data_IF_264988101067
#
_entry.id   IF_264988101067
#
_cell.length_a   1.000
_cell.length_b   1.000
_cell.length_c   1.000
_cell.angle_alpha   90.00
_cell.angle_beta   90.00
_cell.angle_gamma   90.00
#
_symmetry.space_group_name_H-M   'P 1'
#
loop_
_entity.id
_entity.type
_entity.pdbx_description
1 polymer ?
#
# COMPACT_ATOMS: atom_id res chain seq x y z
N UNK A 1 3.39 10.89 35.89
CA UNK A 1 4.87 11.41 35.34
C UNK A 1 3.99 12.82 34.68
N UNK A 2 4.73 13.56 35.32
CA UNK A 2 4.95 15.13 34.62
C UNK A 2 5.74 15.09 33.47
N UNK A 3 5.11 15.01 32.35
CA UNK A 3 6.08 15.41 30.95
C UNK A 3 6.33 16.60 30.67
N UNK A 4 5.83 17.64 31.08
CA UNK A 4 6.76 18.82 30.53
C UNK A 4 7.68 19.39 31.69
N UNK A 5 7.39 18.97 32.91
CA UNK A 5 8.43 19.29 34.26
C UNK A 5 9.79 18.94 33.87
N UNK A 6 10.42 20.20 33.19
CA UNK A 6 12.28 19.77 32.53
C UNK A 6 12.19 18.70 31.47
N UNK A 7 10.75 19.60 30.72
CA UNK A 7 11.24 18.70 29.22
C UNK A 7 12.35 19.00 28.57
N UNK A 8 12.64 19.99 28.33
CA UNK A 8 14.15 21.23 27.95
C UNK A 8 14.88 20.45 28.00
N UNK A 9 15.43 19.69 28.80
CA UNK A 9 16.87 18.70 29.27
C UNK A 9 16.04 17.84 29.70
N UNK A 10 15.14 16.75 28.63
CA UNK A 10 14.83 15.79 29.62
C UNK A 10 15.90 14.20 29.27
N UNK A 11 16.94 14.52 28.10
CA UNK A 11 17.70 13.67 28.04
C UNK A 11 18.68 13.45 29.69
N UNK A 12 18.86 14.71 30.39
CA UNK A 12 20.25 14.34 30.87
C UNK A 12 19.21 14.73 32.32
N UNK A 13 17.81 15.22 32.61
CA UNK A 13 16.91 15.63 33.56
C UNK A 13 16.21 14.54 34.52
N UNK A 14 15.59 13.74 33.28
CA UNK A 14 14.42 12.77 33.32
C UNK A 14 15.48 11.29 33.49
N UNK A 15 14.74 10.81 34.80
CA UNK A 15 15.05 9.15 34.61
C UNK A 15 14.47 8.35 34.08
N UNK A 16 15.01 7.01 33.97
CA UNK A 16 14.62 6.10 33.03
C UNK A 16 13.12 5.76 32.65
N UNK A 17 12.81 5.37 34.13
CA UNK A 17 11.06 5.43 34.43
C UNK A 17 10.41 6.40 33.87
N UNK A 18 10.58 7.42 34.21
CA UNK A 18 9.89 9.05 33.55
C UNK A 18 9.99 8.84 32.07
N UNK A 19 11.08 8.66 31.48
CA UNK A 19 11.41 8.85 30.01
C UNK A 19 10.27 7.62 29.37
N UNK A 20 10.58 6.22 29.90
CA UNK A 20 9.27 5.38 29.27
C UNK A 20 8.43 5.89 29.68
N UNK A 21 7.80 6.26 30.80
CA UNK A 21 6.06 6.45 30.76
C UNK A 21 5.64 7.51 30.20
N UNK A 22 6.15 8.71 30.18
CA UNK A 22 6.42 9.83 29.38
C UNK A 22 6.11 9.39 27.55
N UNK A 23 7.32 8.57 27.29
CA UNK A 23 7.27 7.80 26.24
C UNK A 23 5.77 7.82 25.48
N UNK A 24 5.13 6.70 26.31
CA UNK A 24 4.48 5.57 25.78
C UNK A 24 3.26 6.25 26.28
N UNK A 25 2.98 7.42 26.93
CA UNK A 25 1.37 8.20 27.32
C UNK A 25 0.99 9.53 27.17
N UNK A 26 2.79 9.84 26.33
CA UNK A 26 2.46 11.36 25.95
C UNK A 26 3.36 11.46 24.77
N UNK A 27 4.04 10.69 24.02
CA UNK A 27 4.91 10.55 23.09
C UNK A 27 6.02 11.31 23.55
N UNK A 28 6.30 11.52 24.93
CA UNK A 28 6.90 13.10 25.10
C UNK A 28 8.45 12.10 25.54
N UNK A 29 9.79 12.64 25.48
CA UNK A 29 11.14 12.04 25.97
C UNK A 29 11.47 10.31 25.62
N UNK A 30 10.76 10.11 24.29
CA UNK A 30 11.20 8.88 23.94
C UNK A 30 13.10 9.03 23.56
N UNK A 31 13.32 8.33 24.27
CA UNK A 31 15.02 8.28 24.06
C UNK A 31 15.03 7.03 22.46
N UNK A 32 15.61 7.56 21.95
CA UNK A 32 15.70 7.43 20.26
C UNK A 32 16.23 5.93 19.86
N UNK A 33 15.81 4.88 20.91
CA UNK A 33 16.00 3.29 20.70
C UNK A 33 14.95 3.07 20.22
N UNK A 34 13.56 3.45 20.48
CA UNK A 34 12.10 3.08 19.66
C UNK A 34 11.42 3.92 18.85
N UNK A 35 12.57 4.25 17.77
CA UNK A 35 11.80 4.44 16.37
C UNK A 35 12.60 2.94 16.15
N UNK A 36 11.32 2.07 15.95
CA UNK A 36 11.95 1.06 14.85
C UNK A 36 13.27 1.71 13.82
N UNK A 37 14.24 1.22 13.69
CA UNK A 37 15.14 1.15 12.72
C UNK A 37 14.29 1.33 11.48
N UNK A 38 13.62 1.59 11.07
CA UNK A 38 13.51 1.27 9.48
C UNK A 38 13.61 0.87 8.88
N UNK A 39 13.47 -1.03 9.20
CA UNK A 39 14.03 -1.90 8.85
C UNK A 39 15.24 -1.79 7.42
N UNK A 40 15.48 -0.65 6.13
CA UNK A 40 15.82 -0.09 5.34
C UNK A 40 15.89 1.17 5.26
N UNK A 41 17.36 1.73 5.34
CA UNK A 41 17.62 3.05 5.11
C UNK A 41 17.67 3.29 3.15
N UNK A 42 16.11 3.75 2.67
CA UNK A 42 16.05 3.90 1.28
C UNK A 42 16.92 4.98 0.76
N UNK A 43 17.83 5.78 1.35
CA UNK A 43 18.91 6.44 0.66
C UNK A 43 20.02 6.17 0.58
N UNK A 44 20.51 5.14 1.36
CA UNK A 44 21.53 4.23 1.11
C UNK A 44 21.89 3.42 -0.13
N UNK A 45 22.28 4.02 -0.86
CA UNK A 45 22.92 3.27 -2.25
C UNK A 45 21.71 3.34 -3.44
N UNK A 46 20.77 4.32 -2.82
CA UNK A 46 19.79 4.63 -4.10
C UNK A 46 20.09 4.58 -5.33
N UNK A 47 21.35 5.59 -5.51
CA UNK A 47 22.13 5.27 -7.14
C UNK A 47 22.36 4.28 -7.81
N UNK A 48 21.93 2.84 -7.15
CA UNK A 48 22.29 2.09 -7.79
C UNK A 48 21.28 0.67 -7.05
N UNK A 49 20.26 1.24 -6.45
CA UNK A 49 19.28 0.11 -5.86
C UNK A 49 18.80 -0.57 -6.55
N UNK A 50 18.82 -0.52 -8.39
CA UNK A 50 17.97 -1.79 -8.51
C UNK A 50 18.59 -3.24 -8.56
N UNK A 51 20.82 -2.79 -8.03
CA UNK A 51 21.37 -4.23 -8.58
C UNK A 51 21.47 -3.97 -6.75
N UNK A 52 22.01 -2.96 -6.00
CA UNK A 52 22.68 -2.90 -4.83
C UNK A 52 21.33 -3.01 -3.59
N UNK A 53 20.32 -3.38 -3.99
CA UNK A 53 19.23 -3.42 -2.69
C UNK A 53 18.98 -5.01 -2.86
N UNK A 54 18.65 -5.51 -2.05
CA UNK A 54 17.63 -6.70 -1.67
C UNK A 54 16.12 -6.44 -1.87
N UNK A 55 15.67 -7.47 -2.11
CA UNK A 55 13.97 -7.76 -2.66
C UNK A 55 13.67 -7.33 -1.88
N UNK A 56 13.90 -7.32 -0.48
CA UNK A 56 13.07 -7.00 0.97
C UNK A 56 13.22 -5.50 0.81
N UNK A 57 14.55 -4.74 0.69
CA UNK A 57 14.22 -3.44 0.96
C UNK A 57 13.82 -2.63 -0.49
N UNK A 58 14.11 -2.97 -1.34
CA UNK A 58 13.04 -2.50 -2.07
C UNK A 58 11.54 -2.50 -1.88
N UNK A 59 10.99 -3.52 -1.64
CA UNK A 59 9.39 -3.73 -0.97
C UNK A 59 9.11 -2.73 -0.04
N UNK A 60 10.06 -2.96 1.00
CA UNK A 60 9.79 -1.75 2.11
C UNK A 60 9.80 -0.04 1.30
N UNK A 61 10.82 0.19 0.91
CA UNK A 61 10.84 1.74 0.28
C UNK A 61 10.41 1.98 -0.58
N UNK A 62 9.50 1.49 -1.36
CA UNK A 62 8.78 1.60 -2.34
C UNK A 62 7.12 1.58 -1.58
N UNK A 63 7.40 0.85 -0.35
CA UNK A 63 6.01 1.15 0.38
C UNK A 63 5.95 1.76 1.24
N UNK A 64 7.05 2.35 2.11
CA UNK A 64 6.78 3.42 2.80
C UNK A 64 7.51 4.43 2.49
N UNK A 65 8.42 4.96 1.25
CA UNK A 65 9.50 5.73 1.04
C UNK A 65 8.88 6.16 -0.66
N UNK A 66 8.07 5.27 -1.46
CA UNK A 66 8.23 5.60 -2.62
C UNK A 66 9.06 5.50 -3.09
N UNK A 67 10.36 4.63 -3.15
CA UNK A 67 11.92 4.80 -4.05
C UNK A 67 12.21 3.48 -3.71
N UNK A 68 12.67 3.44 -4.99
CA UNK A 68 13.11 2.05 -5.65
C UNK A 68 12.34 0.70 -5.82
N UNK A 69 10.87 1.75 -6.18
CA UNK A 69 9.77 0.95 -6.65
C UNK A 69 10.08 0.46 -8.35
N UNK A 70 10.45 -0.76 -8.35
CA UNK A 70 10.42 -1.52 -10.09
C UNK A 70 8.90 -1.25 -10.53
N UNK A 71 9.07 -1.05 -11.96
CA UNK A 71 8.29 -0.99 -12.84
C UNK A 71 6.97 -1.51 -12.49
N UNK A 72 6.78 -3.21 -12.06
CA UNK A 72 6.18 -4.83 -12.02
C UNK A 72 5.23 -3.66 -10.53
N UNK A 73 5.40 -3.04 -9.80
CA UNK A 73 4.71 -2.61 -8.71
C UNK A 73 3.26 -1.33 -9.13
N UNK A 74 3.91 -1.01 -10.74
CA UNK A 74 2.82 -0.24 -11.11
C UNK A 74 1.64 -1.46 -11.92
N UNK A 75 1.89 -2.54 -11.89
CA UNK A 75 1.17 -3.65 -12.47
C UNK A 75 0.38 -3.58 -10.73
N UNK A 76 -0.07 -2.84 -9.95
CA UNK A 76 -1.37 -2.99 -9.98
C UNK A 76 -2.04 -3.70 -11.21
N UNK A 77 -1.48 -5.33 -10.59
CA UNK A 77 -2.67 -6.74 -11.45
C UNK A 77 -3.77 -6.22 -11.61
N UNK A 78 -4.53 -5.54 -12.41
CA UNK A 78 -5.39 -4.51 -12.98
C UNK A 78 -5.88 -6.47 -12.69
N UNK A 79 -7.17 -6.92 -11.66
CA UNK A 79 -7.76 -7.79 -11.21
C UNK A 79 -7.77 -9.01 -12.37
N UNK A 80 -8.25 -8.63 -13.66
CA UNK A 80 -8.42 -9.07 -14.79
C UNK A 80 -7.34 -8.42 -15.71
N UNK A 81 -6.90 -9.13 -16.85
CA UNK A 81 -6.28 -8.49 -18.00
C UNK A 81 -7.23 -9.28 -19.15
N UNK A 82 -7.88 -8.22 -19.35
CA UNK A 82 -9.32 -8.28 -20.89
C UNK A 82 -8.39 -8.54 -22.09
N UNK A 83 -7.57 -8.71 -22.07
CA UNK A 83 -7.00 -9.48 -23.54
C UNK A 83 -6.80 -10.64 -23.38
N UNK A 84 -6.18 -11.21 -22.20
CA UNK A 84 -6.57 -12.86 -21.87
C UNK A 84 -7.03 -13.32 -22.11
N UNK A 85 -7.34 -14.75 -23.31
CA UNK A 85 -8.47 -15.26 -23.87
C UNK A 85 -9.77 -14.28 -24.22
N UNK A 86 -9.30 -13.40 -24.65
CA UNK A 86 -10.69 -12.30 -25.01
C UNK A 86 -11.36 -13.39 -25.90
N UNK A 87 -10.19 -13.51 -27.13
CA UNK A 87 -10.99 -14.79 -28.45
C UNK A 87 -12.29 -15.25 -27.61
N UNK A 88 -11.97 -16.35 -26.84
CA UNK A 88 -13.39 -17.20 -26.41
C UNK A 88 -13.82 -16.77 -24.91
N UNK A 89 -13.60 -15.36 -24.84
CA UNK A 89 -14.02 -14.54 -22.98
C UNK A 89 -15.23 -15.28 -23.02
N UNK A 90 -16.72 -15.20 -23.87
CA UNK A 90 -18.22 -15.95 -22.99
C UNK A 90 -18.06 -17.09 -22.37
N UNK A 91 -17.08 -17.89 -22.33
CA UNK A 91 -16.70 -19.54 -22.27
C UNK A 91 -15.53 -19.30 -21.76
N UNK A 92 -14.86 -18.67 -21.03
CA UNK A 92 -12.81 -18.80 -20.62
C UNK A 92 -13.01 -17.57 -19.63
N UNK A 93 -13.84 -16.55 -19.61
CA UNK A 93 -13.84 -15.87 -18.16
C UNK A 93 -14.97 -15.90 -17.46
N UNK A 94 -14.58 -15.80 -15.91
CA UNK A 94 -15.25 -15.81 -14.49
C UNK A 94 -16.15 -14.55 -14.70
N UNK A 95 -17.54 -14.76 -14.28
CA UNK A 95 -18.39 -13.78 -14.27
C UNK A 95 -17.69 -12.35 -13.95
N UNK A 96 -16.64 -12.50 -12.47
CA UNK A 96 -16.27 -10.99 -12.05
C UNK A 96 -15.43 -10.47 -13.48
N UNK A 97 -14.60 -11.48 -13.95
CA UNK A 97 -14.01 -11.15 -14.66
C UNK A 97 -14.14 -9.81 -16.23
N UNK A 98 -16.03 -10.97 -16.75
CA UNK A 98 -16.56 -9.93 -17.68
C UNK A 98 -16.96 -8.86 -17.19
N UNK A 99 -17.25 -8.94 -15.78
CA UNK A 99 -18.38 -7.43 -15.70
C UNK A 99 -17.21 -6.29 -15.02
N UNK A 100 -15.81 -6.85 -14.62
CA UNK A 100 -14.75 -5.66 -14.75
C UNK A 100 -14.33 -4.96 -16.01
N UNK A 101 -13.92 -5.92 -16.97
CA UNK A 101 -13.89 -6.22 -18.05
C UNK A 101 -14.73 -4.74 -18.97
N UNK A 102 -15.86 -5.51 -18.55
CA UNK A 102 -16.75 -4.66 -19.20
C UNK A 102 -17.24 -3.40 -18.78
N UNK A 103 -16.73 -2.42 -17.88
CA UNK A 103 -16.81 -1.81 -16.95
C UNK A 103 -15.58 -0.75 -17.45
N UNK A 104 -14.52 -1.63 -16.69
CA UNK A 104 -12.95 -1.03 -17.08
C UNK A 104 -12.53 -0.86 -18.36
N UNK A 105 -12.94 -1.29 -19.74
CA UNK A 105 -12.21 -1.40 -20.68
C UNK A 105 -13.18 -1.95 -21.99
N UNK A 106 -14.47 -1.78 -21.39
CA UNK A 106 -15.77 -1.67 -22.70
C UNK A 106 -15.45 -3.42 -22.76
N UNK A 107 -14.62 -4.15 -22.89
CA UNK A 107 -14.53 -5.72 -23.34
C UNK A 107 -15.40 -6.87 -22.57
N UNK A 108 -16.24 -7.89 -22.80
CA UNK A 108 -16.63 -8.76 -22.66
C UNK A 108 -17.65 -8.81 -21.61
N UNK A 109 -18.68 -7.61 -22.37
CA UNK A 109 -20.24 -7.03 -21.93
C UNK A 109 -21.14 -7.93 -22.25
N UNK A 110 -22.07 -9.11 -21.10
CA UNK A 110 -22.93 -9.95 -21.55
C UNK A 110 -24.21 -9.04 -22.03
N UNK A 111 -24.59 -8.97 -23.12
CA UNK A 111 -25.92 -8.24 -23.27
C UNK A 111 -26.73 -9.00 -22.66
N UNK A 112 -27.22 -8.33 -21.37
CA UNK A 112 -28.35 -8.19 -20.68
C UNK A 112 -29.33 -6.83 -20.81
N UNK A 113 -30.10 -6.47 -21.64
CA UNK A 113 -31.55 -6.75 -21.14
C UNK A 113 -31.93 -6.03 -22.90
N UNK A 114 -32.42 -7.46 -23.55
CA UNK A 114 -33.66 -7.19 -24.37
C UNK A 114 -34.73 -8.01 -23.53
N UNK A 115 -34.96 -7.45 -22.34
CA UNK A 115 -35.91 -7.08 -21.34
C UNK A 115 -36.18 -5.83 -20.95
N UNK A 116 -36.26 -4.83 -21.47
CA UNK A 116 -37.40 -3.72 -21.16
C UNK A 116 -38.12 -3.07 -22.38
N UNK A 117 -39.07 -3.78 -22.96
CA UNK A 117 -40.11 -3.98 -23.12
C UNK A 117 -41.28 -4.89 -23.33
N UNK A 118 -41.39 -5.70 -22.62
CA UNK A 118 -42.75 -6.48 -22.10
C UNK A 118 -43.25 -6.68 -20.25
N UNK A 119 -43.19 -5.28 -19.45
CA UNK A 119 -44.16 -5.11 -18.40
C UNK A 119 -44.27 -3.81 -18.03
N UNK A 120 -44.45 -2.46 -18.75
CA UNK A 120 -45.32 -1.55 -18.46
C UNK A 120 -45.95 -1.32 -19.83
N UNK A 121 -47.11 -1.37 -20.53
CA UNK A 121 -48.11 -1.20 -20.85
C UNK A 121 -49.11 -1.28 -21.75
N UNK A 122 -50.20 -2.11 -21.52
CA UNK A 122 -51.58 -1.93 -21.80
C UNK A 122 -52.45 -2.91 -20.87
#
# INVERSE_FOLDING_TARGET
>A
YDCEAGYNNWHMGWSGPKKEWCCHHDGKGCEHQYRPSLPFDCEAGYNNWQKGWSGPKKEWCCDHARKGCEAHHFHYSLPYDCEAGYNNWHMGWSGPKKEWCCHNSGKGCEDHVAVSLLDFTQ
#
